data_IF_553796575957
#
_entry.id   IF_553796575957
#
_cell.length_a   1.000
_cell.length_b   1.000
_cell.length_c   1.000
_cell.angle_alpha   90.00
_cell.angle_beta   90.00
_cell.angle_gamma   90.00
#
_symmetry.space_group_name_H-M   'P 1'
#
loop_
_entity.id
_entity.type
_entity.pdbx_description
1 polymer ?
#
# COMPACT_ATOMS: atom_id res chain seq x y z
N UNK A 1 17.78 12.87 6.04
CA UNK A 1 17.22 12.89 7.32
C UNK A 1 17.90 12.99 8.55
N UNK A 2 16.58 13.47 9.64
CA UNK A 2 17.24 13.98 11.02
C UNK A 2 17.19 12.45 12.11
N UNK A 3 18.33 12.28 12.57
CA UNK A 3 18.12 11.15 13.33
C UNK A 3 16.85 11.25 14.78
N UNK A 4 16.22 11.88 14.59
CA UNK A 4 15.16 11.86 15.57
C UNK A 4 14.18 11.19 15.33
N UNK A 5 14.04 11.27 13.35
CA UNK A 5 13.10 10.91 13.01
C UNK A 5 12.98 9.56 12.93
N UNK A 6 14.29 8.75 12.48
CA UNK A 6 14.14 6.96 12.77
C UNK A 6 14.18 6.64 14.31
N UNK A 7 14.34 7.36 15.12
CA UNK A 7 14.44 7.15 16.69
C UNK A 7 12.75 6.97 17.08
N UNK A 8 11.38 7.84 16.24
CA UNK A 8 10.35 7.83 16.43
C UNK A 8 9.59 6.76 15.48
N UNK A 9 10.69 5.75 14.61
CA UNK A 9 9.45 4.65 14.35
C UNK A 9 9.66 3.57 15.79
N UNK A 10 10.39 4.00 16.89
CA UNK A 10 10.13 3.16 18.28
C UNK A 10 8.68 3.46 18.48
N UNK A 11 8.02 3.73 17.97
CA UNK A 11 6.52 4.20 18.21
C UNK A 11 5.93 2.86 17.57
N UNK A 12 5.93 2.52 16.13
CA UNK A 12 5.44 1.24 15.78
C UNK A 12 5.12 0.10 16.88
N UNK A 13 5.59 -0.33 17.75
CA UNK A 13 5.41 -1.17 18.76
C UNK A 13 4.25 -1.00 19.63
N UNK A 14 4.45 0.56 19.82
CA UNK A 14 3.09 1.14 20.48
C UNK A 14 1.67 0.72 19.19
N UNK A 15 2.27 1.70 18.34
CA UNK A 15 0.78 1.17 16.98
C UNK A 15 0.55 -0.30 16.95
N UNK A 16 1.40 -1.33 17.23
CA UNK A 16 0.86 -2.37 17.17
C UNK A 16 0.15 -3.08 18.70
N UNK A 17 0.69 -2.24 19.54
CA UNK A 17 0.46 -2.80 21.12
C UNK A 17 -1.72 -1.98 20.97
N UNK A 18 -1.86 -1.08 20.07
CA UNK A 18 -3.26 -0.39 20.17
C UNK A 18 -4.17 -1.09 19.05
N UNK A 19 -3.46 -2.02 18.39
CA UNK A 19 -4.58 -3.23 16.89
C UNK A 19 -5.60 -3.77 18.06
N UNK A 20 -4.94 -4.26 18.75
CA UNK A 20 -5.92 -5.39 19.60
C UNK A 20 -7.60 -4.70 20.19
N UNK A 21 -7.19 -3.89 21.08
CA UNK A 21 -8.31 -2.64 21.54
C UNK A 21 -9.20 -2.47 20.23
N UNK A 22 -8.95 -1.84 19.21
CA UNK A 22 -9.29 -1.59 18.23
C UNK A 22 -10.09 -2.37 17.29
N UNK A 23 -9.64 -3.48 17.34
CA UNK A 23 -9.82 -4.98 16.12
C UNK A 23 -11.12 -4.89 15.75
N UNK A 24 -12.07 -5.07 16.88
CA UNK A 24 -13.35 -5.60 17.15
C UNK A 24 -14.39 -4.38 16.35
N UNK A 25 -13.93 -2.76 16.66
CA UNK A 25 -14.78 -2.32 16.18
C UNK A 25 -14.52 -1.86 14.55
N UNK A 26 -13.09 -2.07 14.67
CA UNK A 26 -12.69 -2.30 13.04
C UNK A 26 -12.67 -3.43 11.84
N UNK A 27 -13.23 -4.26 12.54
CA UNK A 27 -13.88 -5.57 11.91
C UNK A 27 -15.64 -5.33 11.57
N UNK A 28 -15.99 -4.41 12.41
CA UNK A 28 -17.16 -4.27 12.46
C UNK A 28 -18.14 -3.18 11.78
N UNK A 29 -16.63 -2.03 11.40
CA UNK A 29 -17.10 -0.93 10.41
C UNK A 29 -16.44 -1.06 9.29
N UNK A 30 -15.67 -1.84 9.30
CA UNK A 30 -14.96 -2.02 7.80
C UNK A 30 -15.81 -2.47 6.52
N UNK A 31 -15.86 -2.43 5.48
CA UNK A 31 -16.65 -2.70 3.81
C UNK A 31 -16.10 -3.72 3.77
N UNK A 32 -16.96 -5.11 3.90
CA UNK A 32 -16.74 -6.43 3.66
C UNK A 32 -16.14 -6.87 1.65
N UNK A 33 -15.61 -7.84 1.29
CA UNK A 33 -15.20 -8.14 0.18
C UNK A 33 -16.17 -9.32 -0.24
N UNK A 34 -16.21 -9.51 -1.20
CA UNK A 34 -17.20 -10.77 -1.78
C UNK A 34 -16.25 -11.74 -2.35
N UNK A 35 -14.83 -11.76 -2.24
CA UNK A 35 -13.42 -12.92 -2.41
C UNK A 35 -12.91 -12.56 -3.43
N UNK A 36 -12.85 -11.15 -3.70
CA UNK A 36 -12.26 -10.25 -4.70
C UNK A 36 -10.53 -10.57 -3.97
N UNK A 37 -10.15 -10.75 -4.99
CA UNK A 37 -8.23 -11.26 -5.04
C UNK A 37 -7.40 -9.84 -4.62
N UNK A 38 -6.97 -10.32 -3.60
CA UNK A 38 -5.61 -9.09 -2.82
C UNK A 38 -4.25 -9.49 -3.00
N UNK A 39 -3.35 -9.04 -3.71
CA UNK A 39 -1.81 -9.55 -3.62
C UNK A 39 -1.01 -8.21 -2.80
N UNK A 40 -0.19 -8.68 -1.93
CA UNK A 40 0.04 -8.17 -0.86
C UNK A 40 1.60 -8.23 -1.10
N UNK A 41 2.14 -7.13 -1.27
CA UNK A 41 3.76 -6.69 -1.81
C UNK A 41 4.83 -6.31 -0.53
N UNK A 42 5.81 -7.16 0.17
CA UNK A 42 6.39 -6.43 1.54
C UNK A 42 7.50 -5.32 0.75
N UNK A 43 7.90 -4.62 2.05
CA UNK A 43 9.13 -3.68 1.57
C UNK A 43 10.23 -4.21 1.66
N UNK A 44 11.59 -3.17 1.63
CA UNK A 44 12.90 -3.97 1.35
C UNK A 44 13.23 -4.27 2.68
N UNK A 45 14.08 -5.71 2.35
CA UNK A 45 14.79 -6.73 3.42
C UNK A 45 13.35 -7.15 4.29
N UNK A 46 12.16 -7.01 3.96
CA UNK A 46 11.08 -7.44 4.66
C UNK A 46 10.87 -9.14 4.19
N UNK A 47 9.93 -10.08 4.35
CA UNK A 47 8.91 -10.76 4.22
C UNK A 47 7.49 -10.77 3.98
N UNK A 48 7.03 -12.20 3.45
CA UNK A 48 5.29 -12.37 4.11
C UNK A 48 4.99 -12.12 5.18
N UNK A 49 5.63 -12.08 6.14
CA UNK A 49 5.39 -12.02 8.03
C UNK A 49 5.48 -10.36 7.87
N UNK A 50 5.73 -9.50 7.38
CA UNK A 50 5.64 -8.19 7.55
C UNK A 50 4.10 -7.27 6.89
N UNK A 51 3.23 -8.58 6.40
CA UNK A 51 2.42 -8.11 5.53
C UNK A 51 1.23 -8.71 6.34
N UNK A 52 1.42 -9.81 7.20
CA UNK A 52 0.62 -10.50 7.52
C UNK A 52 -0.85 -10.42 8.43
N UNK A 53 -0.64 -9.53 9.37
CA UNK A 53 -1.83 -8.56 10.16
C UNK A 53 -2.80 -8.18 9.13
N UNK A 54 -2.21 -7.52 8.25
CA UNK A 54 -3.20 -6.70 7.16
C UNK A 54 -3.78 -7.78 6.34
N UNK A 55 -3.23 -8.90 6.09
CA UNK A 55 -3.59 -10.17 4.98
C UNK A 55 -4.46 -10.95 6.25
N UNK A 56 -4.23 -10.99 7.25
CA UNK A 56 -5.78 -11.78 8.43
C UNK A 56 -6.46 -11.18 8.42
N UNK A 57 -7.08 -9.56 8.63
CA UNK A 57 -7.65 -8.77 8.98
C UNK A 57 -8.09 -8.68 7.45
N UNK A 58 -7.86 -8.68 6.27
CA UNK A 58 -8.34 -8.61 4.94
C UNK A 58 -9.40 -9.98 5.15
N UNK A 59 -8.58 -10.92 5.41
CA UNK A 59 -9.36 -12.13 5.12
C UNK A 59 -10.73 -12.47 6.04
N UNK A 60 -10.62 -12.07 7.04
CA UNK A 60 -11.86 -12.26 8.04
C UNK A 60 -12.51 -11.07 7.16
N UNK A 61 -12.62 -9.69 6.52
CA UNK A 61 -13.42 -8.95 5.59
C UNK A 61 -14.02 -9.69 4.62
N UNK A 62 -13.20 -11.17 4.30
CA UNK A 62 -14.17 -11.99 2.97
C UNK A 62 -13.54 -11.59 1.58
N UNK A 63 -11.97 -11.62 1.73
CA UNK A 63 -10.85 -11.14 0.74
C UNK A 63 -9.93 -12.45 0.41
N UNK A 64 -10.02 -12.63 -1.03
CA UNK A 64 -9.18 -13.78 -1.38
C UNK A 64 -7.89 -13.31 -1.20
N UNK A 65 -6.85 -13.16 -0.08
CA UNK A 65 -5.79 -12.26 0.17
C UNK A 65 -4.40 -13.25 -0.11
N UNK A 66 -3.66 -12.93 -1.09
CA UNK A 66 -2.23 -13.70 -1.25
C UNK A 66 -1.05 -13.08 -0.97
N UNK A 67 0.10 -13.49 -0.22
CA UNK A 67 0.73 -13.56 -0.29
C UNK A 67 1.94 -13.70 -1.23
N UNK A 68 3.27 -12.62 -1.46
CA UNK A 68 4.01 -12.92 -2.83
C UNK A 68 4.47 -14.29 -2.94
N UNK A 69 5.02 -14.56 -1.96
CA UNK A 69 5.94 -15.95 -1.82
C UNK A 69 7.02 -15.72 -2.50
N UNK A 70 7.61 -14.88 -2.59
CA UNK A 70 9.20 -14.66 -2.93
C UNK A 70 10.37 -14.61 -2.55
N UNK A 71 10.00 -14.96 -0.52
CA UNK A 71 11.01 -15.08 0.01
C UNK A 71 11.10 -13.32 0.47
N UNK A 72 12.09 -13.37 0.34
CA UNK A 72 12.73 -11.87 1.48
C UNK A 72 12.66 -10.48 -0.01
N UNK A 73 12.78 -9.43 0.31
CA UNK A 73 12.66 -8.33 -0.77
C UNK A 73 14.24 -7.68 -0.29
N UNK A 74 15.15 -8.34 -1.80
CA UNK A 74 16.49 -8.16 -1.65
C UNK A 74 16.59 -6.67 -2.81
N UNK A 75 15.36 -5.99 -3.16
CA UNK A 75 15.47 -5.27 -4.06
C UNK A 75 15.32 -5.39 -5.67
N UNK A 76 15.56 -4.37 -6.56
CA UNK A 76 15.00 -5.05 -8.23
C UNK A 76 15.86 -5.83 -8.85
N UNK A 77 15.37 -7.50 -9.27
CA UNK A 77 16.46 -7.83 -9.90
C UNK A 77 15.15 -8.71 -11.04
N UNK A 78 15.69 -9.15 -12.02
CA UNK A 78 14.68 -9.90 -13.27
C UNK A 78 14.38 -10.68 -12.84
N UNK A 79 15.21 -12.10 -11.66
CA UNK A 79 14.10 -13.28 -11.49
C UNK A 79 13.20 -12.67 -10.40
N UNK A 80 13.18 -11.57 -9.47
CA UNK A 80 12.09 -11.15 -8.52
C UNK A 80 10.81 -10.46 -9.36
N UNK A 81 11.06 -9.54 -11.09
CA UNK A 81 10.30 -8.87 -11.61
C UNK A 81 9.20 -10.00 -12.20
N UNK A 82 10.30 -11.36 -12.69
CA UNK A 82 9.51 -12.45 -13.67
C UNK A 82 8.88 -13.15 -12.34
N UNK A 83 8.96 -13.46 -11.27
CA UNK A 83 8.54 -14.00 -10.57
C UNK A 83 6.79 -13.06 -9.91
N UNK A 84 6.95 -11.90 -9.63
CA UNK A 84 6.02 -11.16 -9.27
C UNK A 84 4.99 -11.07 -10.44
N UNK A 85 5.39 -10.97 -11.59
CA UNK A 85 4.50 -11.69 -12.82
C UNK A 85 3.59 -12.77 -12.75
N UNK A 86 4.61 -13.84 -12.33
CA UNK A 86 3.81 -14.94 -12.41
C UNK A 86 3.06 -15.27 -11.33
N UNK A 87 3.40 -14.27 -10.61
CA UNK A 87 2.66 -14.73 -8.76
C UNK A 87 1.54 -13.89 -9.47
N UNK A 88 1.44 -12.82 -10.20
CA UNK A 88 -0.10 -12.03 -10.70
C UNK A 88 -0.88 -12.44 -11.56
N UNK A 89 -0.42 -13.96 -12.83
CA UNK A 89 -1.01 -14.83 -13.35
C UNK A 89 -1.96 -15.44 -12.56
N UNK A 90 -0.74 -16.44 -11.70
CA UNK A 90 -1.47 -17.37 -11.07
C UNK A 90 -2.49 -17.36 -9.82
N UNK A 91 -2.66 -15.87 -9.56
CA UNK A 91 -3.77 -15.08 -8.49
C UNK A 91 -4.78 -15.12 -9.39
N UNK A 92 -4.66 -14.50 -10.65
CA UNK A 92 -5.63 -14.53 -11.65
C UNK A 92 -6.42 -15.26 -12.63
N UNK A 93 -5.77 -16.50 -12.56
CA UNK A 93 -6.09 -17.65 -13.84
C UNK A 93 -6.70 -18.35 -12.44
N UNK A 94 -6.52 -18.52 -10.87
CA UNK A 94 -7.24 -19.19 -10.12
C UNK A 94 -8.26 -18.60 -9.63
N UNK A 95 -8.79 -17.09 -9.79
CA UNK A 95 -9.80 -16.45 -9.15
C UNK A 95 -10.94 -16.09 -10.04
N UNK A 96 -10.18 -16.12 -11.62
CA UNK A 96 -10.64 -15.77 -12.53
C UNK A 96 -11.65 -14.31 -12.51
N UNK A 97 -10.49 -13.00 -11.65
CA UNK A 97 -10.72 -11.55 -11.30
C UNK A 97 -9.80 -10.88 -10.87
N UNK A 98 -9.65 -9.41 -11.88
CA UNK A 98 -8.55 -8.77 -11.72
C UNK A 98 -7.83 -8.52 -10.37
N UNK A 99 -6.94 -8.78 -10.17
CA UNK A 99 -6.08 -8.65 -8.62
C UNK A 99 -6.22 -6.89 -8.22
N UNK A 100 -6.13 -6.82 -6.89
CA UNK A 100 -5.92 -5.14 -6.30
C UNK A 100 -4.77 -5.93 -5.47
N UNK A 101 -3.77 -4.80 -5.58
CA UNK A 101 -2.47 -4.93 -5.14
C UNK A 101 -2.37 -3.91 -4.20
N UNK A 102 -1.49 -4.48 -3.04
CA UNK A 102 -1.49 -3.80 -1.52
C UNK A 102 0.11 -3.38 -1.26
N UNK A 103 0.85 -2.36 -1.57
CA UNK A 103 2.28 -2.59 -1.64
C UNK A 103 2.47 -1.37 -0.34
N UNK A 104 3.23 -2.12 0.53
CA UNK A 104 4.09 -1.42 1.19
C UNK A 104 5.75 -1.08 1.21
N UNK A 105 6.28 0.80 1.37
CA UNK A 105 7.28 0.79 1.47
C UNK A 105 8.14 0.77 -0.17
N UNK A 106 9.19 0.01 -0.84
CA UNK A 106 9.42 -0.80 -1.86
C UNK A 106 8.13 -1.51 -2.87
N UNK A 107 7.72 -2.52 -2.09
CA UNK A 107 6.47 -2.98 -2.56
C UNK A 107 5.49 -2.57 -2.75
N UNK A 108 5.43 -0.99 -3.05
CA UNK A 108 4.06 -0.60 -3.30
C UNK A 108 4.72 0.07 -4.93
N UNK A 109 5.99 0.39 -5.13
CA UNK A 109 6.64 0.75 -5.97
C UNK A 109 6.65 -0.47 -7.26
N UNK A 110 7.09 -1.84 -6.59
CA UNK A 110 6.77 -2.80 -7.59
C UNK A 110 5.18 -2.77 -7.67
N UNK A 111 3.85 -3.00 -7.00
CA UNK A 111 2.24 -3.02 -6.95
C UNK A 111 2.23 -1.71 -8.50
N UNK A 112 2.87 -0.47 -8.53
CA UNK A 112 2.71 0.61 -9.84
C UNK A 112 3.26 0.11 -11.04
N UNK A 113 4.28 -0.51 -10.87
CA UNK A 113 5.26 -0.94 -12.18
C UNK A 113 4.19 -2.87 -12.59
N UNK A 114 3.67 -3.22 -11.64
CA UNK A 114 3.21 -4.55 -12.03
C UNK A 114 1.65 -4.22 -12.90
N UNK A 115 1.26 -2.98 -12.26
CA UNK A 115 -0.45 -2.42 -12.80
C UNK A 115 -0.19 -1.78 -14.49
N UNK A 116 1.18 -0.96 -14.37
CA UNK A 116 1.37 -0.23 -15.23
C UNK A 116 1.96 -1.27 -16.74
N UNK A 117 2.69 -2.33 -16.31
CA UNK A 117 2.59 -3.42 -17.36
C UNK A 117 1.49 -4.26 -18.11
N UNK A 118 0.65 -4.73 -16.81
CA UNK A 118 -0.84 -5.62 -17.04
C UNK A 118 -1.85 -4.96 -16.53
N UNK A 119 -2.43 -3.39 -16.77
CA UNK A 119 -3.76 -2.66 -16.23
C UNK A 119 -4.44 -3.79 -16.66
N UNK A 120 -4.85 -4.96 -17.85
CA UNK A 120 -5.66 -6.27 -18.01
C UNK A 120 -5.74 -6.68 -16.59
N UNK A 121 -4.90 -7.33 -15.95
CA UNK A 121 -4.65 -8.05 -14.62
C UNK A 121 -5.18 -7.57 -13.56
N UNK A 122 -4.74 -6.21 -12.98
CA UNK A 122 -4.74 -5.30 -12.16
C UNK A 122 -6.21 -4.48 -12.00
N UNK A 123 -6.68 -4.29 -11.31
CA UNK A 123 -7.96 -3.83 -10.69
C UNK A 123 -7.57 -2.61 -10.04
N UNK A 124 -6.97 -2.50 -9.15
CA UNK A 124 -6.41 -1.39 -8.61
C UNK A 124 -5.34 -1.31 -7.92
N UNK A 125 -4.53 -0.40 -7.79
CA UNK A 125 -3.16 -0.57 -6.30
C UNK A 125 -3.42 0.88 -5.11
N UNK A 126 -2.88 -0.30 -4.21
CA UNK A 126 -2.90 0.38 -2.73
C UNK A 126 -1.42 1.10 -2.17
N UNK A 127 -1.18 2.14 -2.10
CA UNK A 127 0.66 2.02 -1.35
C UNK A 127 0.67 2.56 -0.16
N UNK A 128 1.44 1.75 0.68
CA UNK A 128 1.65 2.26 2.25
C UNK A 128 2.76 2.79 2.24
N UNK A 129 3.02 4.33 2.60
CA UNK A 129 4.32 4.37 2.76
C UNK A 129 5.85 4.33 1.69
N UNK A 130 4.96 4.48 0.64
CA UNK A 130 5.83 4.06 -0.74
C UNK A 130 6.75 5.31 -1.37
N UNK A 131 7.80 5.38 -1.40
CA UNK A 131 8.36 6.65 -1.75
C UNK A 131 8.44 6.67 -3.68
N UNK A 132 7.26 6.38 -3.97
CA UNK A 132 7.52 6.18 -5.45
C UNK A 132 7.76 7.61 -6.49
N UNK A 133 7.36 8.96 -5.70
CA UNK A 133 7.71 9.96 -6.03
C UNK A 133 9.09 10.54 -5.87
N UNK A 134 9.80 10.07 -5.30
CA UNK A 134 11.43 10.15 -4.89
C UNK A 134 12.59 9.81 -6.03
N UNK A 135 11.89 8.87 -7.05
CA UNK A 135 13.13 9.01 -8.13
C UNK A 135 14.21 8.19 -7.51
N UNK A 136 14.02 6.58 -7.17
CA UNK A 136 15.19 5.74 -6.52
C UNK A 136 16.06 6.29 -6.20
N UNK A 137 16.31 7.37 -4.85
CA UNK A 137 17.14 7.47 -4.55
C UNK A 137 17.08 7.04 -2.47
N UNK A 138 17.54 6.09 -2.71
CA UNK A 138 18.16 4.97 -1.61
C UNK A 138 19.73 4.99 -1.01
N UNK A 139 20.31 4.85 -2.24
CA UNK A 139 22.09 5.08 -1.98
C UNK A 139 22.82 5.16 -3.27
N UNK A 140 22.62 6.43 -3.81
CA UNK A 140 23.57 6.99 -4.63
C UNK A 140 23.87 6.12 -6.01
N UNK A 141 23.50 6.86 -7.05
CA UNK A 141 24.25 7.26 -8.38
C UNK A 141 23.40 7.51 -9.31
N UNK A 142 22.75 8.61 -9.88
CA UNK A 142 22.18 9.06 -10.85
C UNK A 142 21.17 8.69 -10.90
N UNK A 143 20.26 9.54 -10.69
CA UNK A 143 18.48 9.82 -11.31
C UNK A 143 18.74 9.68 -12.45
N UNK A 144 17.95 8.36 -12.28
CA UNK A 144 17.32 8.02 -14.52
C UNK A 144 16.26 9.02 -14.35
N UNK A 145 16.47 10.40 -14.53
CA UNK A 145 15.42 11.09 -14.66
C UNK A 145 14.17 10.56 -15.45
N UNK A 146 14.21 9.50 -16.70
CA UNK A 146 13.08 8.65 -17.07
C UNK A 146 12.13 7.90 -16.21
N UNK A 147 13.48 7.44 -15.39
CA UNK A 147 12.73 6.16 -14.73
C UNK A 147 12.00 7.02 -13.29
N UNK A 148 12.79 8.15 -13.09
CA UNK A 148 11.67 8.76 -11.78
C UNK A 148 10.54 9.35 -12.35
N UNK A 149 10.56 10.17 -13.63
CA UNK A 149 9.46 10.53 -14.33
C UNK A 149 8.35 9.16 -14.12
N UNK A 150 9.14 8.43 -14.91
CA UNK A 150 8.14 6.99 -15.16
C UNK A 150 7.57 6.28 -13.38
N UNK A 151 8.25 6.72 -12.16
CA UNK A 151 7.64 5.83 -10.99
C UNK A 151 6.58 6.93 -10.36
N UNK A 152 6.74 8.09 -10.75
CA UNK A 152 6.28 9.06 -10.43
C UNK A 152 4.63 9.19 -11.39
N UNK A 153 4.62 9.24 -12.49
CA UNK A 153 3.26 8.89 -13.72
C UNK A 153 2.19 7.42 -12.93
N UNK A 154 1.09 7.82 -12.24
CA UNK A 154 0.60 6.71 -11.91
C UNK A 154 0.30 5.34 -12.98
N UNK A 155 -0.20 4.54 -12.45
CA UNK A 155 -0.24 3.66 -13.52
C UNK A 155 -1.39 3.68 -14.29
N UNK A 156 -2.37 3.06 -15.06
CA UNK A 156 -3.65 3.59 -15.85
C UNK A 156 -4.63 2.24 -15.35
N UNK A 157 -4.27 2.65 -14.16
CA UNK A 157 -5.44 1.52 -12.98
C UNK A 157 -5.81 2.83 -11.59
N UNK A 158 -7.03 2.81 -11.06
CA UNK A 158 -7.10 3.07 -9.94
C UNK A 158 -6.07 3.16 -8.70
N UNK A 159 -5.33 4.34 -8.13
CA UNK A 159 -4.32 3.98 -7.47
C UNK A 159 -4.96 5.12 -6.00
N UNK A 160 -4.04 4.67 -4.72
CA UNK A 160 -4.29 5.01 -3.29
C UNK A 160 -2.96 5.08 -2.94
N UNK A 161 -2.82 6.45 -2.66
CA UNK A 161 -1.38 6.31 -1.65
C UNK A 161 -1.90 6.85 -0.43
N UNK A 162 -1.55 5.75 0.66
CA UNK A 162 -1.78 6.34 2.39
C UNK A 162 -0.95 6.52 2.79
N UNK A 163 -0.46 7.33 2.96
CA UNK A 163 0.76 8.15 3.84
C UNK A 163 0.95 8.15 5.09
N UNK A 164 1.92 8.57 6.03
CA UNK A 164 2.20 9.54 6.94
C UNK A 164 3.53 10.88 7.10
N UNK A 165 3.23 12.18 7.57
CA UNK A 165 3.68 13.03 8.23
C UNK A 165 4.92 12.36 8.72
N UNK A 166 4.79 11.65 9.73
CA UNK A 166 5.76 11.08 10.94
C UNK A 166 6.66 9.92 10.23
N UNK A 167 6.41 9.86 9.00
CA UNK A 167 7.29 8.55 8.68
C UNK A 167 9.01 9.22 8.68
N UNK A 168 9.55 8.52 8.97
CA UNK A 168 11.32 8.50 9.84
C UNK A 168 12.02 7.80 8.54
N UNK A 169 11.19 6.84 7.92
CA UNK A 169 12.73 6.50 7.12
C UNK A 169 12.19 7.13 5.34
N UNK A 170 11.10 8.01 4.62
CA UNK A 170 11.61 7.91 3.66
C UNK A 170 10.87 9.64 3.56
N UNK A 171 10.90 10.87 2.91
CA UNK A 171 10.52 12.26 2.94
C UNK A 171 8.95 11.28 2.40
N UNK A 172 8.12 11.98 3.52
CA UNK A 172 6.82 11.58 3.08
C UNK A 172 5.79 11.84 1.84
N UNK A 173 6.23 13.16 1.23
CA UNK A 173 6.27 14.10 0.18
C UNK A 173 6.04 13.12 -0.71
N UNK A 174 7.02 12.34 -1.08
CA UNK A 174 7.31 11.55 -1.84
C UNK A 174 6.74 10.08 -1.81
N UNK A 175 5.85 9.61 -1.33
CA UNK A 175 4.81 9.09 -0.99
C UNK A 175 3.13 8.93 -1.77
N UNK A 176 2.91 10.37 -2.35
CA UNK A 176 1.91 11.00 -2.44
C UNK A 176 1.80 11.00 -4.42
N UNK A 177 0.65 10.77 -4.84
CA UNK A 177 0.22 10.77 -6.05
C UNK A 177 0.11 12.21 -6.24
N UNK A 178 0.45 12.70 -7.73
CA UNK A 178 0.00 13.83 -8.25
C UNK A 178 -1.25 13.95 -8.64
N UNK A 179 -1.92 14.99 -8.71
CA UNK A 179 -3.85 14.63 -9.27
C UNK A 179 -3.73 14.19 -10.34
N UNK A 180 -4.53 13.24 -10.47
CA UNK A 180 -5.26 12.49 -11.50
C UNK A 180 -6.40 12.18 -10.82
N UNK A 181 -7.28 11.99 -12.59
CA UNK A 181 -9.05 11.47 -12.29
C UNK A 181 -9.13 10.45 -11.17
N UNK A 182 -8.19 9.50 -10.99
CA UNK A 182 -7.93 7.93 -10.22
C UNK A 182 -7.03 7.83 -9.33
N UNK A 183 -6.50 9.00 -8.88
CA UNK A 183 -5.24 8.67 -8.00
C UNK A 183 -6.21 9.71 -6.60
N UNK A 184 -5.45 9.18 -5.54
CA UNK A 184 -5.84 9.60 -4.37
C UNK A 184 -4.78 9.75 -3.03
N UNK A 185 -4.80 10.58 -2.31
CA UNK A 185 -3.89 10.94 -1.35
C UNK A 185 -4.70 10.80 0.33
N UNK A 186 -4.37 9.80 0.66
CA UNK A 186 -4.96 9.83 2.44
C UNK A 186 -3.73 9.89 3.63
N UNK A 187 -3.69 10.50 4.17
CA UNK A 187 -2.91 10.42 5.50
C UNK A 187 -3.40 10.11 6.69
N UNK A 188 -2.63 9.03 7.02
CA UNK A 188 -3.03 8.74 8.58
C UNK A 188 -1.98 9.08 9.34
N UNK A 189 -2.05 8.77 10.74
CA UNK A 189 -1.18 9.34 11.57
C UNK A 189 -0.66 7.84 12.30
N UNK A 190 0.48 7.38 11.60
CA UNK A 190 1.27 6.21 11.89
C UNK A 190 2.91 6.89 11.84
N UNK A 191 3.41 5.62 12.26
CA UNK A 191 5.15 5.99 12.25
C UNK A 191 4.92 5.43 10.38
N UNK A 192 6.77 5.38 9.54
CA UNK A 192 6.72 4.04 8.74
C UNK A 192 6.60 2.36 8.63
N UNK A 193 7.33 2.11 9.70
CA UNK A 193 6.69 1.13 10.14
C UNK A 193 5.19 0.50 10.86
N UNK A 194 5.26 1.34 11.26
CA UNK A 194 3.72 0.75 12.41
C UNK A 194 2.17 1.36 11.55
N UNK A 195 2.23 1.93 10.34
CA UNK A 195 0.94 1.63 9.28
C UNK A 195 0.93 0.97 8.90
N UNK A 196 1.59 -0.38 8.58
CA UNK A 196 1.09 -1.57 8.37
C UNK A 196 0.13 -2.47 9.19
N UNK A 197 0.11 -1.56 10.48
CA UNK A 197 -0.78 -2.20 11.67
C UNK A 197 -1.71 -1.04 12.28
N UNK A 198 -1.64 0.16 11.60
CA UNK A 198 -2.86 1.76 11.96
C UNK A 198 -4.17 1.45 11.46
N UNK A 199 -5.02 1.20 12.36
CA UNK A 199 -6.13 1.02 12.27
C UNK A 199 -6.81 1.72 11.37
N UNK A 200 -6.74 3.16 11.03
CA UNK A 200 -7.17 4.12 10.13
C UNK A 200 -6.42 3.85 8.60
N UNK A 201 -5.23 3.20 8.95
CA UNK A 201 -4.65 2.53 7.27
C UNK A 201 -5.87 1.28 7.08
N UNK A 202 -5.72 0.66 7.87
CA UNK A 202 -6.42 -0.96 7.92
C UNK A 202 -8.22 -0.26 7.04
N UNK A 203 -8.43 0.61 8.26
CA UNK A 203 -9.84 0.62 7.29
C UNK A 203 -10.10 1.24 5.82
N UNK A 204 -8.88 2.73 5.62
CA UNK A 204 -9.34 3.12 4.23
C UNK A 204 -8.69 2.02 3.09
N UNK A 205 -7.57 1.18 3.62
CA UNK A 205 -7.58 0.18 2.48
C UNK A 205 -8.82 -1.00 2.76
N UNK A 206 -9.61 -1.24 3.68
CA UNK A 206 -10.78 -2.25 3.30
C UNK A 206 -12.06 -1.13 2.71
N UNK A 207 -12.07 0.01 2.63
CA UNK A 207 -12.94 1.14 1.98
C UNK A 207 -12.73 0.95 0.69
N UNK A 208 -11.47 1.32 0.14
CA UNK A 208 -10.76 1.51 -1.32
C UNK A 208 -10.90 0.00 -1.53
N UNK A 209 -10.93 -1.12 -1.56
CA UNK A 209 -11.06 -2.67 -1.85
C UNK A 209 -12.31 -2.70 -2.16
N UNK A 210 -13.46 -2.23 -1.85
CA UNK A 210 -14.73 -2.45 -1.42
C UNK A 210 -15.32 -1.42 -2.89
N UNK A 211 -15.18 -0.72 -3.26
CA UNK A 211 -15.33 -0.08 -4.16
C UNK A 211 -15.58 -1.18 -5.77
N UNK A 212 -17.19 -1.14 -6.42
CA UNK A 212 -16.84 -1.80 -7.65
C UNK A 212 -15.73 -1.26 -8.64
N UNK A 213 -15.41 -2.45 -9.78
CA UNK A 213 -14.50 -2.55 -10.45
C UNK A 213 -15.31 -1.56 -11.65
N UNK A 214 -14.79 -0.14 -12.07
CA UNK A 214 -15.16 0.76 -12.87
C UNK A 214 -15.99 2.27 -11.92
N UNK A 215 -16.52 2.08 -10.35
CA UNK A 215 -16.88 2.96 -9.85
C UNK A 215 -16.18 3.61 -9.07
N UNK A 216 -14.82 4.12 -9.25
CA UNK A 216 -13.53 4.29 -8.70
C UNK A 216 -14.27 5.66 -8.21
N UNK A 217 -14.07 6.37 -6.74
CA UNK A 217 -14.40 7.23 -6.15
C UNK A 217 -13.56 7.71 -4.69
N UNK A 218 -13.32 9.11 -4.71
CA UNK A 218 -12.46 9.62 -3.55
C UNK A 218 -12.60 8.83 -2.54
N UNK A 219 -11.45 9.02 -1.20
CA UNK A 219 -11.99 8.64 0.06
C UNK A 219 -12.96 10.05 0.43
N UNK A 220 -13.85 9.35 1.24
CA UNK A 220 -15.03 10.21 1.45
C UNK A 220 -14.50 10.91 3.60
N UNK A 221 -14.49 11.92 3.36
CA UNK A 221 -13.72 12.55 4.45
C UNK A 221 -15.16 13.38 5.21
N UNK A 222 -15.91 12.39 5.79
CA UNK A 222 -17.31 12.93 5.70
C UNK A 222 -17.77 12.74 7.41
N UNK A 223 -18.62 13.56 7.81
CA UNK A 223 -18.78 13.30 9.73
C UNK A 223 -17.33 12.80 10.59
N UNK A 224 -17.35 12.18 11.50
CA UNK A 224 -16.20 11.48 12.02
C UNK A 224 -15.09 11.08 11.51
N UNK A 225 -15.32 10.47 9.76
CA UNK A 225 -14.05 10.06 9.10
C UNK A 225 -13.14 11.89 8.87
N UNK A 226 -14.16 12.54 9.05
CA UNK A 226 -13.02 13.96 8.58
C UNK A 226 -12.68 14.69 9.51
N UNK A 227 -12.75 14.24 10.73
CA UNK A 227 -11.54 14.01 12.04
C UNK A 227 -10.57 13.07 12.09
N UNK A 228 -10.95 12.14 11.59
CA UNK A 228 -10.03 11.09 11.97
C UNK A 228 -8.64 11.09 10.64
N UNK A 229 -9.11 11.37 9.58
CA UNK A 229 -8.47 11.75 8.76
C UNK A 229 -8.14 12.93 8.24
N UNK A 230 -8.12 14.30 9.01
CA UNK A 230 -7.89 15.79 9.06
C UNK A 230 -6.46 15.70 8.12
N UNK A 231 -5.92 16.32 6.87
CA UNK A 231 -4.68 16.86 7.20
C UNK A 231 -4.16 17.70 8.12
N UNK A 232 -2.95 17.10 8.71
CA UNK A 232 -2.52 18.00 9.68
C UNK A 232 -1.16 18.67 8.73
N UNK A 233 -2.04 20.14 9.36
CA UNK A 233 -0.31 21.12 9.17
C UNK A 233 0.75 20.56 9.07
#
# INVERSE_FOLDING_TARGET
MRLRDVLGEGRALFELGTLPASLPALLALSPRGDGQPVLTLPGLMATDGSMAILRRYLRELGYSVHPWNLGRNLGPNAELRAGMMRRLEEIEGRVGRRVSIVGWSLGGIYARELARRNPRLVRQVITLASPFAAGMRMDSRYVDEALAERLRTPPPVPCTAIYTRHDGVVPWQTCREDAHPHTENIEVPATHIGIGVNALALYAIADRLAQPEGGWKPFEKTGVKALLYRERG
#
